data_IF_048037957716
#
_entry.id   IF_048037957716
#
_cell.length_a   1.000
_cell.length_b   1.000
_cell.length_c   1.000
_cell.angle_alpha   90.00
_cell.angle_beta   90.00
_cell.angle_gamma   90.00
#
_symmetry.space_group_name_H-M   'P 1'
#
loop_
_entity.id
_entity.type
_entity.pdbx_description
1 polymer ?
#
# COMPACT_ATOMS: atom_id res chain seq x y z
N UNK A 1 -29.49 5.49 9.36
CA UNK A 1 -29.39 4.74 7.89
C UNK A 1 -30.31 3.33 7.90
N UNK A 2 -30.57 2.93 6.48
CA UNK A 2 -31.02 2.09 6.16
C UNK A 2 -30.56 0.62 6.37
N UNK A 3 -31.52 -0.47 6.47
CA UNK A 3 -30.98 -1.87 6.42
C UNK A 3 -29.94 -2.50 5.63
N UNK A 4 -30.36 -1.81 4.12
CA UNK A 4 -29.24 -1.91 3.34
C UNK A 4 -27.99 -1.37 3.75
N UNK A 5 -27.64 0.28 4.36
CA UNK A 5 -26.09 0.50 4.79
C UNK A 5 -25.52 -0.24 5.26
N UNK A 6 -26.13 -0.92 6.59
CA UNK A 6 -25.58 -1.69 7.13
C UNK A 6 -25.16 -2.81 7.00
N UNK A 7 -25.65 -3.07 5.69
CA UNK A 7 -25.02 -5.05 4.94
C UNK A 7 -24.08 -4.60 4.19
N UNK A 8 -24.31 -3.08 3.76
CA UNK A 8 -23.18 -2.65 2.89
C UNK A 8 -21.45 -2.51 3.57
N UNK A 9 -21.75 -1.70 4.71
CA UNK A 9 -20.73 -1.85 6.08
C UNK A 9 -20.00 -2.91 6.72
N UNK A 10 -21.03 -3.85 6.86
CA UNK A 10 -21.09 -5.22 7.07
C UNK A 10 -20.32 -6.30 6.14
N UNK A 11 -20.59 -5.96 5.07
CA UNK A 11 -19.75 -6.50 3.93
C UNK A 11 -18.09 -6.00 3.61
N UNK A 12 -18.35 -4.69 3.93
CA UNK A 12 -16.94 -3.74 3.30
C UNK A 12 -16.05 -4.32 4.39
N UNK A 13 -16.58 -4.36 5.94
CA UNK A 13 -15.90 -4.75 7.30
C UNK A 13 -14.93 -6.55 6.85
N UNK A 14 -15.72 -7.38 6.45
CA UNK A 14 -15.50 -8.76 6.34
C UNK A 14 -15.02 -8.86 5.30
N UNK A 15 -15.05 -7.94 4.37
CA UNK A 15 -13.94 -7.93 2.91
C UNK A 15 -12.69 -7.40 2.67
N UNK A 16 -12.52 -6.22 4.06
CA UNK A 16 -11.16 -6.19 4.31
C UNK A 16 -10.47 -6.75 4.89
N UNK A 17 -11.21 -7.92 6.00
CA UNK A 17 -10.60 -8.77 7.13
C UNK A 17 -10.06 -9.78 5.72
N UNK A 18 -11.10 -10.21 5.22
CA UNK A 18 -10.67 -11.36 4.22
C UNK A 18 -9.35 -11.38 3.51
N UNK A 19 -9.44 -9.75 2.57
CA UNK A 19 -8.36 -9.84 1.94
C UNK A 19 -7.08 -9.02 2.55
N UNK A 20 -6.89 -8.73 4.06
CA UNK A 20 -5.83 -8.72 4.72
C UNK A 20 -5.32 -10.05 5.44
N UNK A 21 -6.46 -11.14 5.44
CA UNK A 21 -5.81 -12.51 5.80
C UNK A 21 -4.94 -13.12 4.50
N UNK A 22 -5.18 -12.81 3.26
CA UNK A 22 -4.55 -13.11 1.75
C UNK A 22 -3.87 -12.08 1.78
N UNK A 23 -3.44 -11.14 2.19
CA UNK A 23 -2.43 -10.04 1.98
C UNK A 23 -1.31 -10.33 3.00
N UNK A 24 -1.69 -10.98 3.92
CA UNK A 24 -0.93 -11.56 5.09
C UNK A 24 -0.17 -13.20 4.58
N UNK A 25 -0.97 -13.74 4.17
CA UNK A 25 -0.60 -15.60 3.07
C UNK A 25 -0.19 -15.63 2.09
N UNK A 26 -0.36 -14.87 1.22
CA UNK A 26 0.04 -15.08 -0.38
C UNK A 26 0.64 -14.06 -0.89
N UNK A 27 0.15 -12.68 -0.63
CA UNK A 27 1.17 -11.17 -1.06
C UNK A 27 2.24 -11.06 -0.37
N UNK A 28 2.57 -11.22 1.12
CA UNK A 28 3.88 -11.19 2.32
C UNK A 28 4.66 -12.28 1.89
N UNK A 29 4.77 -13.24 1.11
CA UNK A 29 5.32 -14.44 1.07
C UNK A 29 4.89 -15.26 0.08
N UNK A 30 5.44 -14.51 -1.24
CA UNK A 30 5.40 -15.03 -2.72
C UNK A 30 6.59 -16.32 -2.58
N UNK A 31 5.59 -18.05 -2.59
CA UNK A 31 5.87 -19.05 -2.62
C UNK A 31 6.98 -19.05 -4.05
N UNK A 32 6.47 -18.35 -5.34
CA UNK A 32 6.86 -18.47 -6.37
C UNK A 32 7.31 -16.70 -6.98
N UNK A 33 8.47 -16.80 -7.81
CA UNK A 33 9.09 -15.42 -8.07
C UNK A 33 8.43 -15.18 -9.22
N UNK A 34 8.11 -16.17 -10.09
CA UNK A 34 7.54 -15.66 -11.86
C UNK A 34 6.30 -15.23 -11.61
N UNK A 35 5.07 -15.12 -11.05
CA UNK A 35 3.87 -14.72 -11.03
C UNK A 35 3.75 -13.31 -11.17
N UNK A 36 5.12 -12.71 -10.85
CA UNK A 36 5.46 -10.72 -10.94
C UNK A 36 6.41 -10.25 -11.56
N UNK A 37 6.66 -11.05 -12.68
CA UNK A 37 7.15 -10.42 -13.40
C UNK A 37 6.86 -9.56 -14.49
N UNK A 38 5.80 -10.12 -14.96
CA UNK A 38 4.88 -9.60 -15.95
C UNK A 38 3.91 -8.62 -16.13
N UNK A 39 3.63 -8.01 -14.87
CA UNK A 39 2.66 -6.62 -14.95
C UNK A 39 2.68 -5.87 -13.93
N UNK A 40 3.95 -5.00 -13.93
CA UNK A 40 4.62 -4.09 -12.89
C UNK A 40 3.01 -3.32 -12.28
N UNK A 41 2.12 -3.15 -13.39
CA UNK A 41 1.23 -2.43 -13.07
C UNK A 41 0.69 -2.96 -11.36
N UNK A 42 0.18 -4.34 -11.47
CA UNK A 42 -0.59 -4.93 -11.10
C UNK A 42 0.39 -5.34 -9.34
N UNK A 43 1.29 -5.30 -10.06
CA UNK A 43 2.01 -5.01 -8.38
C UNK A 43 2.19 -3.98 -6.87
N UNK A 44 2.56 -3.31 -8.16
CA UNK A 44 2.67 -1.54 -7.44
C UNK A 44 1.53 -0.83 -6.27
N UNK A 45 -0.09 -1.85 -6.82
CA UNK A 45 -1.03 -1.25 -6.41
C UNK A 45 -1.59 -2.40 -5.15
N UNK A 46 -0.92 -3.44 -5.56
CA UNK A 46 -1.36 -5.21 -4.87
C UNK A 46 -0.95 -4.53 -3.29
N UNK A 47 0.11 -3.96 -3.30
CA UNK A 47 0.67 -3.80 -1.82
C UNK A 47 -0.21 -2.75 -1.26
N UNK A 48 -0.81 -1.49 -1.66
CA UNK A 48 -1.73 -0.91 -0.95
C UNK A 48 -2.97 -0.56 -0.98
N UNK A 49 -3.41 -1.90 -1.96
CA UNK A 49 -4.92 -2.05 -1.50
C UNK A 49 -5.48 -2.49 -0.72
N UNK A 50 -4.66 -3.65 0.17
CA UNK A 50 -4.75 -3.91 1.50
C UNK A 50 -5.22 -2.87 2.94
N UNK A 51 -4.34 -1.71 2.77
CA UNK A 51 -4.01 -0.53 3.17
C UNK A 51 -5.66 0.20 3.20
N UNK A 52 -5.54 0.42 1.85
CA UNK A 52 -6.66 1.29 1.45
C UNK A 52 -8.53 0.44 2.19
N UNK A 53 -8.37 -0.65 1.67
CA UNK A 53 -9.76 -1.48 2.34
C UNK A 53 -9.78 -1.98 3.95
N UNK A 54 -8.79 -1.53 4.37
CA UNK A 54 -8.62 -1.89 5.81
C UNK A 54 -9.29 -0.36 6.36
N UNK A 55 -8.42 0.78 5.70
CA UNK A 55 -9.03 1.85 6.05
C UNK A 55 -10.69 1.95 5.74
N UNK A 56 -11.22 1.50 4.67
CA UNK A 56 -12.82 1.15 4.66
C UNK A 56 -13.38 0.58 6.03
N UNK A 57 -12.65 -0.57 6.06
CA UNK A 57 -13.10 -1.25 6.94
C UNK A 57 -13.29 -0.71 8.17
N UNK A 58 -12.12 -0.35 8.94
CA UNK A 58 -12.03 0.92 9.97
C UNK A 58 -13.43 1.60 9.78
N UNK A 59 -13.19 2.71 9.21
CA UNK A 59 -14.39 3.48 9.17
C UNK A 59 -15.90 2.60 9.08
N UNK A 60 -15.93 1.69 8.44
CA UNK A 60 -17.08 0.85 8.89
C UNK A 60 -17.59 0.10 9.87
N UNK A 61 -16.32 -0.21 10.68
CA UNK A 61 -16.27 -0.28 11.95
C UNK A 61 -17.01 0.90 13.01
N UNK A 62 -16.42 2.05 12.63
CA UNK A 62 -17.02 2.60 13.45
C UNK A 62 -18.74 3.17 13.43
N UNK A 63 -18.76 3.23 11.91
CA UNK A 63 -19.95 3.78 11.80
C UNK A 63 -20.91 2.57 12.72
N UNK A 64 -20.59 1.08 12.48
CA UNK A 64 -21.75 -0.31 12.59
C UNK A 64 -21.54 0.16 14.44
N UNK A 65 -20.29 0.60 14.76
CA UNK A 65 -20.41 0.63 16.73
C UNK A 65 -21.31 1.63 16.98
N UNK A 66 -21.42 2.60 16.48
CA UNK A 66 -21.73 4.00 16.65
C UNK A 66 -23.61 4.10 16.55
N UNK A 67 -24.11 3.03 16.04
CA UNK A 67 -25.34 2.57 15.88
C UNK A 67 -25.97 1.62 17.12
N UNK A 68 -24.98 1.09 17.46
CA UNK A 68 -25.31 0.50 19.13
C UNK A 68 -25.97 1.81 20.17
N UNK A 69 -26.89 0.84 20.91
CA UNK A 69 -27.37 2.15 22.20
C UNK A 69 -26.23 1.99 22.82
N UNK A 70 -24.96 1.92 22.99
CA UNK A 70 -23.73 1.67 23.98
C UNK A 70 -23.88 2.35 24.83
N UNK A 71 -23.71 2.67 26.06
CA UNK A 71 -22.98 3.91 27.12
C UNK A 71 -22.12 5.06 25.91
N UNK A 72 -21.83 6.22 25.66
CA UNK A 72 -20.73 7.03 25.78
C UNK A 72 -19.53 6.97 25.99
N UNK A 73 -19.44 6.69 27.00
CA UNK A 73 -17.84 6.65 27.52
C UNK A 73 -17.33 5.19 26.98
N UNK A 74 -17.98 3.87 26.64
CA UNK A 74 -17.61 2.96 26.31
C UNK A 74 -17.42 3.16 24.31
N UNK A 75 -18.51 3.64 23.93
CA UNK A 75 -18.69 4.47 22.79
C UNK A 75 -17.54 5.01 21.96
N UNK A 76 -17.26 5.54 22.79
CA UNK A 76 -15.61 6.99 22.36
C UNK A 76 -14.77 6.26 22.08
N UNK A 77 -14.29 4.80 23.15
CA UNK A 77 -13.13 4.03 22.86
C UNK A 77 -13.48 3.09 21.71
N UNK A 78 -14.79 2.60 21.72
CA UNK A 78 -14.92 1.66 20.54
C UNK A 78 -14.74 2.36 18.98
N UNK A 79 -15.59 3.44 19.54
CA UNK A 79 -15.51 4.02 18.16
C UNK A 79 -14.36 5.04 17.46
N UNK A 80 -13.45 5.65 18.51
CA UNK A 80 -12.04 6.64 18.33
C UNK A 80 -10.94 5.56 17.90
N UNK A 81 -11.04 4.55 18.34
CA UNK A 81 -10.06 2.96 17.89
C UNK A 81 -9.80 3.03 16.98
N UNK A 82 -11.12 2.89 15.78
CA UNK A 82 -10.92 2.61 14.38
C UNK A 82 -10.80 3.75 13.40
N UNK A 83 -11.17 4.79 14.09
CA UNK A 83 -11.32 6.01 13.76
C UNK A 83 -9.66 6.46 12.99
N UNK A 84 -8.92 6.65 14.53
CA UNK A 84 -7.80 6.55 14.84
C UNK A 84 -6.96 5.40 13.80
N UNK A 85 -7.17 4.12 13.70
CA UNK A 85 -6.65 3.38 12.70
C UNK A 85 -6.47 3.87 11.60
N UNK A 86 -7.76 4.48 10.69
CA UNK A 86 -7.99 4.58 9.37
C UNK A 86 -7.11 5.95 9.19
N UNK A 87 -7.03 6.49 9.84
CA UNK A 87 -5.95 7.91 9.68
C UNK A 87 -4.73 7.37 9.85
N UNK A 88 -3.84 6.41 10.52
CA UNK A 88 -3.00 5.66 10.01
C UNK A 88 -2.75 4.62 9.19
N UNK A 89 -3.73 4.33 8.73
CA UNK A 89 -3.61 3.67 7.29
C UNK A 89 -3.67 4.32 6.15
N UNK A 90 -4.54 5.74 6.59
CA UNK A 90 -4.83 6.98 5.42
C UNK A 90 -2.98 6.95 5.18
N UNK A 91 -2.12 7.89 6.25
CA UNK A 91 -1.01 8.10 5.94
C UNK A 91 0.07 7.65 5.81
N UNK A 92 -0.41 5.78 5.87
CA UNK A 92 0.93 4.14 5.14
C UNK A 92 0.34 4.53 3.98
N UNK A 93 -0.78 4.89 3.42
CA UNK A 93 -1.12 4.45 2.05
C UNK A 93 -0.84 5.52 1.22
N UNK A 94 -1.14 7.44 1.77
CA UNK A 94 -0.37 8.41 1.16
C UNK A 94 1.00 8.02 0.85
N UNK A 95 1.80 7.38 1.55
CA UNK A 95 3.40 7.49 1.84
C UNK A 95 3.43 6.32 0.77
N UNK A 96 3.26 5.20 0.84
CA UNK A 96 3.01 3.90 -0.52
C UNK A 96 2.73 4.39 -1.97
N UNK A 97 1.69 5.30 -1.95
CA UNK A 97 1.40 5.97 -2.95
C UNK A 97 2.71 7.12 -3.62
N UNK A 98 3.44 8.07 -3.05
CA UNK A 98 4.11 9.18 -2.63
C UNK A 98 5.42 8.33 -3.35
N UNK A 99 5.46 7.19 -2.87
CA UNK A 99 6.86 6.42 -3.63
C UNK A 99 7.88 6.45 -2.57
N UNK A 100 7.49 6.95 -1.10
CA UNK A 100 8.81 6.54 -0.39
C UNK A 100 8.96 5.27 0.23
N UNK A 101 10.14 4.79 0.13
CA UNK A 101 10.67 3.64 0.68
C UNK A 101 9.55 3.46 2.23
N UNK A 102 8.84 2.66 2.39
CA UNK A 102 8.11 2.62 3.76
C UNK A 102 9.09 1.55 4.21
N UNK A 103 9.74 1.54 5.55
CA UNK A 103 10.56 0.77 5.94
C UNK A 103 9.65 -0.53 7.11
N UNK A 104 10.97 -2.10 6.47
CA UNK A 104 10.03 -3.10 7.03
C UNK A 104 9.54 -2.97 8.27
N UNK A 105 8.34 -3.42 8.92
CA UNK A 105 7.65 -4.47 8.71
C UNK A 105 6.68 -4.26 7.56
N UNK A 106 6.00 -2.75 7.16
CA UNK A 106 5.00 -2.45 6.64
C UNK A 106 4.82 -3.40 5.12
N UNK A 107 6.25 -3.15 4.43
CA UNK A 107 6.30 -3.44 3.03
C UNK A 107 6.85 -4.29 2.89
N UNK A 108 6.19 -5.54 2.13
CA UNK A 108 7.10 -6.95 2.27
C UNK A 108 8.51 -7.11 1.79
N UNK A 109 8.96 -7.88 1.91
CA UNK A 109 10.53 -7.66 1.56
C UNK A 109 10.87 -7.81 -0.27
N UNK A 110 10.48 -8.44 -0.55
CA UNK A 110 10.30 -8.71 -1.86
C UNK A 110 9.97 -7.73 -2.89
N UNK A 111 9.27 -6.38 -2.32
CA UNK A 111 8.58 -5.45 -3.11
C UNK A 111 9.91 -4.28 -2.99
N UNK A 112 10.54 -4.44 -1.78
CA UNK A 112 12.01 -3.78 -1.54
C UNK A 112 13.03 -3.75 -2.56
N UNK A 113 13.17 -5.32 -2.56
CA UNK A 113 13.93 -5.59 -3.44
C UNK A 113 14.09 -5.67 -4.90
N UNK A 114 12.90 -5.75 -5.46
CA UNK A 114 12.41 -5.22 -6.93
C UNK A 114 12.88 -3.62 -6.94
N UNK A 115 11.92 -2.60 -6.07
CA UNK A 115 12.30 -1.46 -5.98
C UNK A 115 13.65 -0.88 -6.11
N UNK A 116 15.11 -1.73 -5.76
CA UNK A 116 16.22 -1.96 -5.36
C UNK A 116 17.03 -2.43 -6.47
N UNK A 117 16.10 -3.32 -7.37
CA UNK A 117 17.12 -3.41 -8.83
C UNK A 117 16.48 -2.21 -9.99
N UNK A 118 14.91 -1.75 -9.99
CA UNK A 118 14.59 -0.94 -10.13
C UNK A 118 15.82 0.19 -10.40
N UNK A 119 15.50 0.83 -9.00
CA UNK A 119 16.32 1.77 -9.18
C UNK A 119 18.03 1.48 -9.29
N UNK A 120 18.60 -0.07 -9.39
CA UNK A 120 20.02 -0.40 -9.68
C UNK A 120 20.27 0.10 -11.66
N UNK A 121 18.90 -0.47 -12.56
CA UNK A 121 18.90 0.09 -13.17
C UNK A 121 18.34 1.10 -13.81
N UNK A 122 17.99 1.96 -13.31
CA UNK A 122 17.59 3.56 -13.51
C UNK A 122 18.89 4.30 -13.44
N UNK A 123 20.11 3.64 -12.67
CA UNK A 123 21.41 4.35 -12.25
C UNK A 123 22.24 4.11 -13.17
N UNK A 124 22.43 2.82 -13.94
CA UNK A 124 23.15 2.09 -14.87
C UNK A 124 22.83 3.03 -15.49
N UNK A 125 21.02 3.50 -16.41
CA UNK A 125 21.13 4.30 -17.50
C UNK A 125 22.05 5.82 -17.35
N UNK A 126 21.17 6.25 -16.13
CA UNK A 126 22.12 7.53 -15.75
C UNK A 126 23.59 7.43 -15.96
N UNK A 127 24.16 6.88 -15.68
CA UNK A 127 25.72 6.53 -15.89
C UNK A 127 26.03 6.44 -17.42
N UNK A 128 25.67 5.37 -17.95
CA UNK A 128 25.56 5.30 -19.45
C UNK A 128 25.49 6.72 -20.40
N UNK A 129 24.39 7.71 -19.94
CA UNK A 129 24.18 8.91 -20.43
C UNK A 129 25.11 9.33 -20.42
N UNK A 130 25.39 9.68 -18.83
CA UNK A 130 26.73 10.43 -18.51
C UNK A 130 27.78 9.71 -19.45
N UNK A 131 28.19 8.85 -19.20
CA UNK A 131 29.24 8.32 -20.52
C UNK A 131 29.28 9.00 -21.69
N UNK A 132 28.15 8.80 -22.40
CA UNK A 132 27.71 8.69 -23.85
C UNK A 132 27.61 10.98 -23.81
N UNK A 133 27.22 11.57 -22.92
CA UNK A 133 27.34 12.84 -23.14
C UNK A 133 28.93 13.25 -22.46
N UNK A 134 30.16 12.47 -21.69
CA UNK A 134 31.65 12.83 -22.19
C UNK A 134 32.15 12.58 -23.37
N UNK A 135 32.28 11.64 -24.05
CA UNK A 135 32.46 10.97 -25.19
C UNK A 135 32.02 12.30 -26.30
N UNK A 136 30.74 12.69 -26.32
CA UNK A 136 30.35 13.86 -27.48
C UNK A 136 31.24 15.11 -26.79
N UNK A 137 30.88 15.26 -25.80
CA UNK A 137 32.18 16.95 -25.02
C UNK A 137 33.43 16.79 -26.08
N UNK A 138 33.86 15.30 -25.86
CA UNK A 138 35.37 15.32 -26.18
C UNK A 138 35.77 15.35 -27.83
N UNK A 139 34.84 14.55 -28.62
CA UNK A 139 34.48 14.73 -29.58
C UNK A 139 34.77 16.40 -30.13
N UNK A 140 33.60 17.34 -29.59
CA UNK A 140 33.98 18.43 -30.17
C UNK A 140 34.45 19.44 -29.86
N UNK A 141 35.50 19.22 -28.99
CA UNK A 141 36.74 19.96 -28.61
C UNK A 141 37.96 19.74 -29.02
N UNK A 142 37.81 18.17 -30.24
CA UNK A 142 38.99 18.19 -30.74
C UNK A 142 39.02 18.75 -32.28
N UNK A 143 38.02 19.27 -32.65
CA UNK A 143 37.45 20.43 -33.69
C UNK A 143 37.79 21.41 -33.57
#
# INVERSE_FOLDING_TARGET
MSVGDNLLCATLLIWAVLYWIYYVKVVRHPKNSWRYDDSGWCIRHLHLYPYVMLMLGSISAAVLIAQLDIPKFVLFWFVAVPMFSSVGLCIIAMLGAGGVPLPYPLVPKWFVKQRREEWARTLDRLKDWARKRRERRRLRGRK
#
